data_IF_435483730681
#
_entry.id   IF_435483730681
#
_cell.length_a   1.000
_cell.length_b   1.000
_cell.length_c   1.000
_cell.angle_alpha   90.00
_cell.angle_beta   90.00
_cell.angle_gamma   90.00
#
_symmetry.space_group_name_H-M   'P 1'
#
loop_
_entity.id
_entity.type
_entity.pdbx_description
1 polymer ?
#
# COMPACT_ATOMS: atom_id res chain seq x y z
N UNK A 1 13.68 -1.87 13.23
CA UNK A 1 13.61 -1.32 11.95
C UNK A 1 14.46 -0.02 11.55
N UNK A 2 15.74 0.53 11.41
CA UNK A 2 16.29 1.75 11.06
C UNK A 2 15.84 1.78 9.61
N UNK A 3 15.83 3.25 9.15
CA UNK A 3 15.68 3.42 7.51
C UNK A 3 17.27 4.18 7.47
N UNK A 4 17.71 3.65 6.21
CA UNK A 4 19.15 4.21 6.24
C UNK A 4 18.93 5.32 5.06
N UNK A 5 18.23 5.36 4.29
CA UNK A 5 17.50 6.10 3.04
C UNK A 5 16.51 5.61 2.58
N UNK A 6 15.59 6.96 2.03
CA UNK A 6 14.54 6.72 0.79
C UNK A 6 14.66 7.48 0.19
N UNK A 7 14.55 7.19 -1.28
CA UNK A 7 14.37 7.60 -2.30
C UNK A 7 13.51 7.72 -3.91
N UNK A 8 12.86 8.45 -4.15
CA UNK A 8 11.99 8.97 -5.30
C UNK A 8 12.95 8.64 -6.62
N UNK A 9 12.70 7.26 -6.91
CA UNK A 9 13.35 6.53 -8.05
C UNK A 9 12.72 6.96 -9.49
N UNK A 10 11.48 7.04 -9.71
CA UNK A 10 10.86 7.57 -10.64
C UNK A 10 9.47 7.53 -10.73
N UNK A 11 8.76 8.22 -11.28
CA UNK A 11 7.48 8.37 -11.75
C UNK A 11 6.84 8.13 -12.91
N UNK A 12 6.51 6.70 -12.69
CA UNK A 12 5.83 5.76 -13.75
C UNK A 12 4.16 6.07 -14.52
N UNK A 13 4.02 6.84 -15.74
CA UNK A 13 2.86 6.40 -16.40
C UNK A 13 2.62 4.90 -16.67
N UNK A 14 1.36 4.41 -16.32
CA UNK A 14 0.72 2.86 -16.64
C UNK A 14 1.09 2.55 -18.16
N UNK A 15 0.56 3.71 -18.92
CA UNK A 15 0.31 3.76 -20.28
C UNK A 15 1.87 3.83 -21.24
N UNK A 16 3.00 3.87 -20.11
CA UNK A 16 4.59 3.88 -20.33
C UNK A 16 4.76 2.64 -21.08
N UNK A 17 5.83 2.69 -22.09
CA UNK A 17 5.89 1.18 -22.53
C UNK A 17 6.67 0.05 -22.03
N UNK A 18 6.99 0.78 -20.37
CA UNK A 18 7.29 -0.87 -19.56
C UNK A 18 6.64 -0.83 -18.41
N UNK A 19 5.57 -0.23 -18.34
CA UNK A 19 4.75 -0.11 -16.29
C UNK A 19 5.75 0.78 -15.63
N UNK A 20 6.74 0.99 -16.43
CA UNK A 20 7.46 2.34 -15.52
C UNK A 20 8.38 1.33 -14.09
N UNK A 21 7.94 -0.39 -14.01
CA UNK A 21 8.86 -0.85 -12.89
C UNK A 21 9.90 -1.36 -13.15
N UNK A 22 10.82 -0.81 -12.49
CA UNK A 22 12.15 -1.55 -12.15
C UNK A 22 12.35 -2.92 -11.89
N UNK A 23 13.02 -3.68 -13.15
CA UNK A 23 13.55 -4.83 -13.42
C UNK A 23 14.60 -5.20 -12.31
N UNK A 24 15.13 -4.69 -11.39
CA UNK A 24 16.13 -5.27 -10.20
C UNK A 24 15.21 -6.21 -9.49
N UNK A 25 16.25 -7.41 -8.83
CA UNK A 25 15.49 -8.39 -8.15
C UNK A 25 15.03 -7.97 -6.63
N UNK A 26 14.61 -6.77 -6.78
CA UNK A 26 14.24 -5.97 -5.11
C UNK A 26 12.97 -6.27 -5.33
N UNK A 27 12.69 -6.85 -3.59
CA UNK A 27 11.22 -6.87 -3.22
C UNK A 27 10.15 -6.03 -3.67
N UNK A 28 9.33 -5.72 -4.19
CA UNK A 28 8.47 -4.75 -4.34
C UNK A 28 7.29 -4.31 -3.52
N UNK A 29 6.53 -3.23 -2.98
CA UNK A 29 5.29 -3.40 -2.24
C UNK A 29 4.33 -2.58 -3.27
N UNK A 30 3.32 -2.39 -3.09
CA UNK A 30 2.79 -1.35 -3.83
C UNK A 30 1.31 -1.04 -2.66
N UNK A 31 1.06 -0.12 -2.46
CA UNK A 31 -0.06 0.40 -1.93
C UNK A 31 -0.82 0.95 -3.09
N UNK A 32 -2.34 0.73 -3.06
CA UNK A 32 -3.47 0.79 -3.22
C UNK A 32 -4.18 1.80 -2.05
N UNK A 33 -5.50 2.33 -2.26
CA UNK A 33 -6.45 3.14 -1.61
C UNK A 33 -6.86 4.24 -2.26
N UNK A 34 -8.07 4.68 -1.45
CA UNK A 34 -9.10 5.69 -1.74
C UNK A 34 -7.93 6.87 -1.93
N UNK A 35 -8.14 8.42 -2.79
CA UNK A 35 -8.09 9.59 -2.07
C UNK A 35 -8.57 9.79 -1.17
N UNK A 36 -7.32 10.45 -0.22
CA UNK A 36 -7.76 10.55 1.17
C UNK A 36 -7.74 9.51 2.87
N UNK A 37 -7.36 8.01 2.06
CA UNK A 37 -7.32 7.07 2.78
C UNK A 37 -6.20 7.26 4.03
N UNK A 38 -5.21 8.12 3.50
CA UNK A 38 -3.51 8.05 4.42
C UNK A 38 -2.61 7.74 3.44
N UNK A 39 -2.61 7.31 2.52
CA UNK A 39 -1.55 6.76 1.74
C UNK A 39 -0.15 7.65 1.64
N UNK A 40 -0.34 8.17 1.30
CA UNK A 40 0.80 9.09 1.43
C UNK A 40 1.47 9.08 2.41
N UNK A 41 0.37 9.69 3.98
CA UNK A 41 1.15 9.45 4.85
C UNK A 41 1.66 8.43 5.43
N UNK A 42 1.35 7.01 4.96
CA UNK A 42 1.52 5.93 5.47
C UNK A 42 2.85 6.24 4.87
N UNK A 43 2.96 6.00 3.54
CA UNK A 43 4.24 5.76 2.70
C UNK A 43 5.66 6.71 3.85
N UNK A 44 5.32 8.16 3.62
CA UNK A 44 6.35 9.37 4.59
C UNK A 44 6.36 8.71 6.26
N UNK A 45 5.69 8.11 6.65
CA UNK A 45 5.87 7.28 8.10
C UNK A 45 6.67 5.87 8.13
N UNK A 46 6.51 5.55 7.35
CA UNK A 46 7.21 4.10 6.68
C UNK A 46 8.65 4.74 5.88
N UNK A 47 8.91 5.70 5.95
CA UNK A 47 10.05 6.19 4.96
C UNK A 47 10.48 6.85 5.95
N UNK A 48 10.46 7.69 7.03
CA UNK A 48 11.00 8.79 8.00
C UNK A 48 10.84 9.86 7.23
N UNK A 49 10.19 10.71 6.07
CA UNK A 49 11.10 10.98 5.13
C UNK A 49 9.21 11.48 4.59
N UNK A 50 9.42 12.95 4.02
CA UNK A 50 8.26 14.35 3.70
C UNK A 50 8.68 13.48 2.26
N UNK A 51 8.44 12.56 1.49
CA UNK A 51 8.45 12.44 -0.27
C UNK A 51 7.49 12.27 -0.47
N UNK A 52 6.55 11.17 0.03
CA UNK A 52 5.28 11.38 -1.03
C UNK A 52 4.61 12.35 -0.61
N UNK A 53 3.65 13.01 -1.77
CA UNK A 53 2.82 14.06 -1.78
C UNK A 53 1.80 14.34 -0.76
N UNK A 54 1.35 14.74 -0.09
CA UNK A 54 0.16 14.59 0.68
C UNK A 54 -0.65 15.47 0.11
N UNK A 55 -1.42 15.53 -0.99
CA UNK A 55 -1.75 16.82 -1.95
C UNK A 55 -3.16 16.81 -1.45
N UNK A 56 -3.79 17.68 -1.15
CA UNK A 56 -5.28 17.96 -0.76
C UNK A 56 -6.20 17.99 -1.92
N UNK A 57 -5.26 18.08 -3.58
CA UNK A 57 -6.07 18.50 -4.48
C UNK A 57 -6.02 16.98 -5.43
N UNK A 58 -6.95 16.55 -4.87
CA UNK A 58 -7.50 15.01 -5.66
C UNK A 58 -7.28 15.23 -7.28
N UNK A 59 -7.25 14.07 -7.79
CA UNK A 59 -7.04 14.33 -9.55
C UNK A 59 -6.16 13.93 -10.41
N UNK A 60 -5.12 14.34 -9.72
CA UNK A 60 -3.64 14.61 -10.41
C UNK A 60 -2.35 13.82 -10.19
N UNK A 61 -2.71 12.57 -10.02
CA UNK A 61 -1.71 11.56 -10.14
C UNK A 61 -2.37 9.82 -10.54
N UNK A 62 -1.94 10.18 -11.79
CA UNK A 62 -2.04 9.42 -12.87
C UNK A 62 -0.81 8.46 -12.98
N UNK A 63 0.14 8.60 -11.99
CA UNK A 63 1.46 8.23 -12.42
C UNK A 63 1.70 7.06 -11.24
N UNK A 64 2.55 6.03 -10.46
CA UNK A 64 2.63 5.70 -9.98
C UNK A 64 4.00 5.82 -9.74
N UNK A 65 4.63 6.67 -8.29
CA UNK A 65 5.54 6.57 -7.92
C UNK A 65 6.40 5.55 -7.18
N UNK A 66 7.52 5.62 -7.21
CA UNK A 66 8.42 4.70 -7.23
C UNK A 66 9.08 5.53 -6.31
N UNK A 67 9.44 4.85 -4.81
CA UNK A 67 10.51 4.59 -3.90
C UNK A 67 11.33 3.88 -3.56
N UNK A 68 12.52 3.87 -3.76
CA UNK A 68 13.81 3.37 -3.23
C UNK A 68 14.23 3.03 -2.08
N UNK A 69 13.77 2.14 -0.41
CA UNK A 69 14.34 2.35 0.98
C UNK A 69 15.16 1.53 1.04
N UNK A 70 16.17 1.97 1.70
CA UNK A 70 17.36 1.06 2.21
C UNK A 70 17.12 0.70 3.48
N UNK A 71 17.10 -0.32 4.44
CA UNK A 71 16.69 -0.48 5.76
C UNK A 71 17.83 -1.43 5.95
N UNK A 72 18.27 -1.21 7.95
CA UNK A 72 19.24 -2.02 8.62
C UNK A 72 18.04 -2.67 9.86
N UNK A 73 17.98 -4.38 9.73
CA UNK A 73 17.40 -4.86 10.36
C UNK A 73 17.78 -4.42 12.07
N UNK A 74 16.50 -5.08 12.78
CA UNK A 74 17.01 -4.63 14.42
C UNK A 74 18.54 -5.08 15.10
N UNK A 75 19.05 -4.43 15.88
CA UNK A 75 20.06 -5.32 16.91
C UNK A 75 19.96 -6.91 17.29
N UNK A 76 20.64 -7.64 16.63
CA UNK A 76 20.98 -9.58 16.80
C UNK A 76 20.65 -10.37 15.31
N UNK A 77 19.98 -9.19 14.46
CA UNK A 77 19.51 -9.69 12.98
C UNK A 77 20.98 -8.69 12.12
N UNK A 78 22.10 -8.73 11.87
CA UNK A 78 22.30 -7.14 11.08
C UNK A 78 22.12 -8.20 9.65
N UNK A 79 21.31 -7.01 9.24
CA UNK A 79 21.67 -7.41 7.36
C UNK A 79 20.96 -5.82 6.82
N UNK A 80 21.26 -5.53 5.87
CA UNK A 80 21.18 -4.58 4.97
C UNK A 80 20.69 -4.73 3.89
N UNK A 81 19.31 -4.16 3.66
CA UNK A 81 18.86 -4.42 2.61
C UNK A 81 17.58 -3.80 1.40
N UNK A 82 16.98 -3.48 0.58
CA UNK A 82 16.85 -2.58 0.12
C UNK A 82 15.27 -3.40 -0.80
N UNK A 83 13.85 -1.85 -0.86
CA UNK A 83 13.05 -2.53 -1.21
C UNK A 83 12.79 -1.20 -1.95
N UNK A 84 11.61 -1.56 -2.85
CA UNK A 84 10.53 -0.46 -3.66
C UNK A 84 9.05 -0.50 -3.03
N UNK A 85 8.96 0.53 -2.56
CA UNK A 85 7.51 0.73 -1.80
C UNK A 85 6.79 1.92 -3.24
N UNK A 86 5.78 1.41 -3.85
CA UNK A 86 5.30 1.46 -5.04
C UNK A 86 3.95 2.29 -4.76
N UNK A 87 3.89 3.93 -4.47
CA UNK A 87 2.57 4.78 -4.68
C UNK A 87 1.72 4.62 -5.96
N UNK A 88 0.93 4.00 -5.79
CA UNK A 88 -0.51 3.70 -6.88
C UNK A 88 -1.40 4.68 -6.78
N UNK A 89 -2.55 5.80 -8.11
CA UNK A 89 -2.51 6.04 -8.08
C UNK A 89 -4.01 5.83 -6.91
N UNK A 90 -4.53 6.86 -6.33
CA UNK A 90 -6.00 6.62 -5.83
C UNK A 90 -6.86 6.24 -6.48
N UNK A 91 -7.99 5.64 -6.37
CA UNK A 91 -9.54 5.82 -7.07
C UNK A 91 -10.22 6.18 -5.81
N UNK A 92 -11.67 6.15 -6.43
CA UNK A 92 -12.68 7.18 -6.16
C UNK A 92 -13.17 8.68 -6.03
N UNK A 93 -12.20 9.21 -7.13
CA UNK A 93 -12.35 10.56 -7.12
C UNK A 93 -13.50 11.09 -8.25
N UNK A 94 -13.08 10.51 -9.30
CA UNK A 94 -13.91 10.82 -10.35
C UNK A 94 -15.78 11.01 -10.58
N UNK A 95 -16.16 11.99 -11.33
CA UNK A 95 -17.55 12.46 -11.19
C UNK A 95 -17.78 11.55 -12.24
N UNK A 96 -18.03 9.57 -11.74
CA UNK A 96 -18.36 8.51 -12.66
C UNK A 96 -17.63 7.70 -12.46
N UNK A 97 -18.36 7.08 -11.18
CA UNK A 97 -17.46 5.37 -9.87
C UNK A 97 -16.76 5.15 -11.14
N UNK A 98 -17.63 4.18 -12.25
CA UNK A 98 -16.85 3.03 -12.85
C UNK A 98 -15.13 3.67 -13.40
N UNK A 99 -15.00 4.73 -13.91
CA UNK A 99 -13.88 4.57 -14.60
C UNK A 99 -12.74 5.03 -13.66
N UNK A 100 -12.72 5.34 -12.59
CA UNK A 100 -12.02 5.26 -11.57
C UNK A 100 -11.40 3.94 -10.93
N UNK A 101 -12.20 2.97 -11.15
CA UNK A 101 -11.82 1.59 -10.82
C UNK A 101 -11.46 0.86 -11.83
N UNK A 102 -12.20 1.38 -13.16
CA UNK A 102 -11.25 0.82 -14.55
C UNK A 102 -9.56 1.38 -14.43
N UNK A 103 -9.98 2.39 -14.53
CA UNK A 103 -8.19 2.39 -14.12
C UNK A 103 -7.39 2.27 -13.07
N UNK A 104 -8.09 2.28 -11.96
CA UNK A 104 -7.11 1.41 -10.78
C UNK A 104 -6.92 0.13 -11.24
N UNK A 105 -7.43 -0.89 -11.82
CA UNK A 105 -7.36 -2.18 -12.13
C UNK A 105 -6.31 -2.12 -13.59
N UNK A 106 -6.33 -1.27 -14.59
CA UNK A 106 -5.04 -1.04 -15.55
C UNK A 106 -3.71 -0.95 -14.43
N UNK A 107 -3.76 -0.15 -13.73
CA UNK A 107 -2.75 0.17 -12.98
C UNK A 107 -2.01 -1.26 -12.30
N UNK A 108 -3.06 -1.70 -11.60
CA UNK A 108 -2.70 -3.38 -10.91
C UNK A 108 -2.57 -4.41 -11.90
N UNK A 109 -3.30 -4.28 -13.06
CA UNK A 109 -2.67 -5.30 -14.36
C UNK A 109 -1.32 -5.24 -14.91
N UNK A 110 -1.00 -3.77 -14.80
CA UNK A 110 0.36 -3.29 -15.44
C UNK A 110 1.43 -3.51 -14.28
N UNK A 111 1.06 -3.33 -13.02
CA UNK A 111 1.83 -3.58 -11.69
C UNK A 111 2.06 -4.89 -11.82
N UNK A 112 1.38 -5.94 -11.83
CA UNK A 112 1.85 -7.22 -11.53
C UNK A 112 2.42 -7.93 -12.95
N UNK A 113 2.08 -7.65 -14.04
CA UNK A 113 2.80 -8.01 -15.06
C UNK A 113 4.11 -7.67 -15.23
N UNK A 114 4.80 -6.39 -14.93
CA UNK A 114 6.16 -6.07 -14.33
C UNK A 114 6.49 -6.37 -13.98
N UNK A 115 5.95 -7.07 -12.57
CA UNK A 115 6.70 -7.32 -11.38
C UNK A 115 6.70 -9.24 -11.79
N UNK A 116 6.67 -9.62 -12.87
CA UNK A 116 6.43 -11.20 -12.95
C UNK A 116 5.77 -11.77 -11.54
N UNK A 117 4.55 -11.26 -11.56
CA UNK A 117 3.79 -11.80 -9.98
C UNK A 117 4.19 -11.87 -9.39
N UNK A 118 5.77 -11.50 -8.55
CA UNK A 118 6.24 -11.17 -7.34
C UNK A 118 5.47 -10.18 -6.73
N UNK A 119 4.94 -9.06 -6.68
CA UNK A 119 4.92 -8.28 -6.48
C UNK A 119 3.75 -7.98 -4.96
N UNK A 120 3.53 -7.62 -4.14
CA UNK A 120 2.43 -7.45 -2.66
C UNK A 120 1.77 -6.37 -2.97
N UNK A 121 0.55 -6.23 -3.05
CA UNK A 121 -0.54 -4.74 -2.61
C UNK A 121 -0.78 -4.84 -1.30
N UNK A 122 -0.70 -4.12 -0.67
CA UNK A 122 -1.13 -3.19 0.64
C UNK A 122 -2.31 -2.33 0.34
N UNK A 123 -3.09 -3.00 0.07
CA UNK A 123 -4.86 -1.95 0.23
C UNK A 123 -5.28 -1.64 1.29
N UNK A 124 -5.23 0.13 1.05
CA UNK A 124 -5.48 0.84 2.59
C UNK A 124 -7.62 1.21 2.50
N UNK A 125 -7.45 0.80 3.59
CA UNK A 125 -8.99 1.07 3.88
C UNK A 125 -9.24 1.97 5.16
N UNK A 126 -10.08 3.18 5.44
CA UNK A 126 -10.21 3.93 6.65
C UNK A 126 -10.96 2.98 7.35
N UNK A 127 -10.38 3.17 8.62
CA UNK A 127 -11.27 1.70 9.64
C UNK A 127 -12.51 2.38 10.37
N UNK A 128 -12.69 3.89 10.02
CA UNK A 128 -13.82 4.51 10.24
C UNK A 128 -15.37 3.83 9.34
N UNK A 129 -15.11 3.57 8.30
CA UNK A 129 -15.74 2.57 7.03
C UNK A 129 -15.05 1.65 6.33
N UNK A 130 -15.27 0.29 7.04
CA UNK A 130 -15.27 -0.80 7.08
C UNK A 130 -15.74 -1.43 5.63
N UNK A 131 -16.69 -0.83 5.72
CA UNK A 131 -17.68 -1.27 4.23
C UNK A 131 -18.28 -0.38 3.31
N UNK A 132 -17.37 0.31 2.80
CA UNK A 132 -17.09 1.15 1.99
C UNK A 132 -17.06 0.34 0.47
N UNK A 133 -18.44 0.33 -0.30
CA UNK A 133 -18.85 -0.21 -1.81
C UNK A 133 -17.28 -0.32 -2.46
N UNK A 134 -16.55 1.03 -2.65
CA UNK A 134 -15.38 1.05 -3.58
C UNK A 134 -14.33 -0.15 -3.25
N UNK A 135 -13.81 0.20 -1.52
CA UNK A 135 -12.96 -0.63 -0.83
C UNK A 135 -13.09 -2.25 -1.04
N UNK A 136 -14.40 -2.33 -1.24
CA UNK A 136 -14.50 -4.32 -1.13
C UNK A 136 -14.37 -4.13 -2.62
N UNK A 137 -15.25 -3.50 -3.68
CA UNK A 137 -14.95 -3.58 -4.71
C UNK A 137 -13.47 -3.62 -5.21
N UNK A 138 -12.54 -2.51 -5.27
CA UNK A 138 -11.29 -3.01 -5.23
C UNK A 138 -10.42 -4.07 -4.48
N UNK A 139 -10.74 -4.91 -3.43
CA UNK A 139 -10.33 -5.58 -2.99
C UNK A 139 -10.65 -7.19 -4.25
N UNK A 140 -11.63 -6.94 -3.99
CA UNK A 140 -12.27 -8.19 -5.08
C UNK A 140 -11.46 -8.48 -6.44
N UNK A 141 -11.30 -7.44 -7.21
CA UNK A 141 -10.84 -6.99 -8.34
C UNK A 141 -9.17 -7.27 -8.29
N UNK A 142 -8.56 -6.71 -7.18
CA UNK A 142 -6.86 -6.68 -6.90
C UNK A 142 -7.21 -8.42 -6.85
N UNK A 143 -7.67 -9.55 -5.82
CA UNK A 143 -7.56 -10.49 -5.74
C UNK A 143 -8.30 -11.55 -7.20
N UNK A 144 -8.73 -11.11 -8.09
CA UNK A 144 -8.66 -11.68 -9.46
C UNK A 144 -7.68 -11.37 -10.50
N UNK A 145 -7.74 -10.50 -10.01
CA UNK A 145 -6.06 -10.01 -11.27
C UNK A 145 -4.84 -10.58 -10.72
N UNK A 146 -4.46 -10.86 -9.66
CA UNK A 146 -2.72 -11.48 -9.01
C UNK A 146 -3.59 -12.25 -7.75
N UNK A 147 -3.13 -11.88 -6.52
CA UNK A 147 -3.06 -12.07 -5.28
C UNK A 147 -4.36 -11.50 -4.49
N UNK A 148 -4.46 -12.05 -3.33
CA UNK A 148 -5.64 -11.16 -1.97
C UNK A 148 -4.44 -9.99 -1.47
N UNK A 149 -5.23 -8.71 -1.77
CA UNK A 149 -4.59 -7.82 -1.01
C UNK A 149 -4.50 -7.98 0.43
N UNK A 150 -3.03 -7.35 0.95
CA UNK A 150 -2.83 -7.68 2.56
C UNK A 150 -3.63 -5.97 2.73
N UNK A 151 -4.88 -6.21 3.61
CA UNK A 151 -5.41 -4.83 4.25
C UNK A 151 -5.00 -4.28 5.39
N UNK A 152 -4.85 -3.03 5.53
CA UNK A 152 -4.51 -1.94 6.07
C UNK A 152 -5.30 -1.19 6.62
N UNK A 153 -6.05 -1.11 7.73
CA UNK A 153 -6.95 -0.39 8.68
C UNK A 153 -6.44 0.42 8.93
N UNK A 154 -6.75 1.99 8.16
CA UNK A 154 -5.77 3.19 8.47
C UNK A 154 -7.05 4.12 9.16
N UNK A 155 -5.90 4.98 9.96
CA UNK A 155 -6.29 6.25 10.98
C UNK A 155 -7.52 5.47 12.89
N UNK A 156 -6.70 4.28 12.58
CA UNK A 156 -7.42 3.46 13.96
C UNK A 156 -7.30 4.46 15.14
N UNK A 157 -6.58 5.71 14.93
CA UNK A 157 -6.89 6.39 16.13
C UNK A 157 -7.86 7.40 16.56
N UNK A 158 -8.99 7.07 15.50
CA UNK A 158 -9.99 8.25 15.05
C UNK A 158 -11.25 7.25 15.62
N UNK A 159 -11.44 5.96 16.37
CA UNK A 159 -11.78 4.84 17.18
C UNK A 159 -11.79 4.89 18.17
N UNK A 160 -13.01 4.66 18.50
CA UNK A 160 -13.20 4.51 20.21
C UNK A 160 -12.57 3.30 20.39
N UNK A 161 -11.93 2.71 21.31
CA UNK A 161 -11.51 1.03 21.44
C UNK A 161 -12.97 0.23 21.22
N UNK A 162 -14.07 0.46 21.79
CA UNK A 162 -15.16 -0.59 21.23
C UNK A 162 -15.45 -0.95 20.21
N UNK A 163 -15.10 0.71 19.14
CA UNK A 163 -15.70 0.40 17.78
C UNK A 163 -14.36 0.34 16.65
N UNK A 164 -12.94 0.04 17.67
CA UNK A 164 -12.02 -0.18 16.98
C UNK A 164 -11.99 -1.84 17.27
N UNK A 165 -12.80 -2.25 18.14
CA UNK A 165 -12.67 -4.38 18.09
C UNK A 165 -13.63 -4.50 17.12
N UNK A 166 -14.71 -3.88 17.04
CA UNK A 166 -15.82 -4.03 16.37
C UNK A 166 -15.41 -3.73 14.55
N UNK A 167 -14.66 -2.68 14.53
CA UNK A 167 -14.47 -2.73 13.03
C UNK A 167 -13.59 -3.23 12.64
N UNK A 168 -12.47 -3.65 13.07
CA UNK A 168 -11.46 -4.51 12.65
C UNK A 168 -12.05 -5.99 12.67
N UNK A 169 -13.13 -6.57 13.43
CA UNK A 169 -13.43 -7.97 13.31
C UNK A 169 -14.55 -8.02 12.05
N UNK A 170 -14.83 -6.98 11.78
CA UNK A 170 -15.92 -6.22 10.58
C UNK A 170 -15.19 -6.20 9.60
N UNK A 171 -14.05 -5.52 9.25
CA UNK A 171 -13.13 -5.78 7.96
C UNK A 171 -12.75 -7.47 8.09
N UNK A 172 -12.10 -8.19 8.79
CA UNK A 172 -11.99 -9.16 8.98
C UNK A 172 -12.62 -10.35 8.05
N UNK A 173 -13.92 -10.29 8.74
CA UNK A 173 -15.09 -10.80 7.99
C UNK A 173 -14.95 -10.39 6.44
N UNK A 174 -15.16 -8.85 5.99
CA UNK A 174 -15.13 -8.63 5.00
C UNK A 174 -14.10 -9.21 3.68
N UNK A 175 -12.62 -9.02 4.27
CA UNK A 175 -11.33 -9.30 3.41
C UNK A 175 -10.89 -10.54 3.33
N UNK A 176 -11.69 -11.26 4.72
CA UNK A 176 -11.24 -13.03 4.45
C UNK A 176 -9.92 -13.09 5.45
N UNK A 177 -8.99 -11.88 5.80
CA UNK A 177 -7.96 -11.76 6.77
C UNK A 177 -7.89 -10.90 7.75
N UNK A 178 -7.37 -10.89 9.00
CA UNK A 178 -7.27 -9.75 9.88
C UNK A 178 -6.60 -8.59 9.43
N UNK A 179 -7.09 -7.49 9.24
CA UNK A 179 -6.19 -6.31 8.89
C UNK A 179 -5.20 -5.98 9.75
N UNK A 180 -3.88 -5.11 9.37
CA UNK A 180 -3.15 -4.64 10.06
C UNK A 180 -3.61 -3.26 9.96
N UNK A 181 -3.70 -2.87 11.55
CA UNK A 181 -4.03 -1.49 11.82
C UNK A 181 -2.86 -0.34 11.74
N UNK A 182 -3.28 0.22 11.69
CA UNK A 182 -2.01 1.79 11.06
C UNK A 182 -2.88 3.12 11.99
N UNK A 183 -2.04 3.46 12.59
CA UNK A 183 -1.92 5.24 12.66
C UNK A 183 -0.84 5.97 12.59
N UNK A 184 -1.03 6.52 11.50
CA UNK A 184 0.47 7.50 11.03
C UNK A 184 0.80 8.48 12.04
N UNK A 185 -0.52 9.36 12.87
CA UNK A 185 -0.73 9.97 13.65
C UNK A 185 -0.14 9.78 15.36
N UNK A 186 -0.55 8.92 15.40
CA UNK A 186 0.00 7.78 16.45
C UNK A 186 1.33 7.20 16.55
N UNK A 187 1.94 6.72 15.30
CA UNK A 187 2.87 6.24 14.99
C UNK A 187 2.62 4.77 15.14
N UNK A 188 1.30 4.24 15.28
CA UNK A 188 0.68 2.83 15.78
C UNK A 188 0.66 1.72 14.53
N UNK A 189 1.41 0.98 14.50
CA UNK A 189 1.21 -0.34 14.46
C UNK A 189 2.36 -0.13 12.77
N UNK A 190 3.14 0.94 12.81
CA UNK A 190 4.12 1.12 11.68
C UNK A 190 5.31 -0.18 11.66
N UNK A 191 5.59 -0.11 13.01
CA UNK A 191 6.79 -1.26 13.44
C UNK A 191 6.72 -2.65 12.69
N UNK A 192 5.00 -2.93 13.14
CA UNK A 192 4.39 -4.20 12.73
C UNK A 192 4.93 -4.41 11.03
N UNK A 193 4.07 -3.51 10.69
CA UNK A 193 4.12 -3.02 8.99
C UNK A 193 5.22 -3.37 8.29
N UNK A 194 6.15 -2.88 9.21
CA UNK A 194 7.62 -3.20 8.70
C UNK A 194 8.20 -4.81 8.80
N UNK A 195 7.66 -5.43 10.09
CA UNK A 195 7.54 -6.37 10.05
C UNK A 195 7.18 -7.46 8.90
N UNK A 196 5.93 -7.72 8.50
CA UNK A 196 5.40 -7.38 7.07
C UNK A 196 6.12 -7.58 6.08
N UNK A 197 6.93 -6.67 5.84
CA UNK A 197 6.97 -5.91 4.79
C UNK A 197 9.09 -6.73 4.65
N UNK A 198 9.58 -7.03 5.61
CA UNK A 198 10.63 -7.19 5.84
C UNK A 198 10.53 -9.25 5.82
N UNK A 199 9.59 -10.00 6.53
CA UNK A 199 9.11 -11.26 6.11
C UNK A 199 9.45 -11.63 4.83
N UNK A 200 8.04 -10.75 4.21
CA UNK A 200 7.86 -11.11 2.67
C UNK A 200 9.34 -10.70 1.38
N UNK A 201 10.16 -9.79 2.05
CA UNK A 201 11.17 -9.61 1.33
C UNK A 201 12.38 -10.37 1.17
N UNK A 202 12.37 -11.13 2.27
CA UNK A 202 12.68 -12.25 2.82
C UNK A 202 13.09 -13.48 2.03
N UNK A 203 11.64 -13.80 2.30
CA UNK A 203 10.58 -15.12 1.75
C UNK A 203 9.54 -15.03 0.75
N UNK A 204 10.35 -14.85 -0.68
CA UNK A 204 9.43 -14.41 -1.70
C UNK A 204 8.23 -15.65 -1.76
N UNK A 205 8.94 -16.64 -1.54
CA UNK A 205 7.86 -18.17 -1.63
C UNK A 205 6.81 -18.41 -0.59
N UNK A 206 7.04 -17.92 0.74
CA UNK A 206 5.89 -18.01 1.86
C UNK A 206 4.39 -17.04 1.59
N UNK A 207 4.18 -17.07 0.28
CA UNK A 207 2.76 -16.77 0.36
C UNK A 207 1.54 -17.22 -0.48
#
# INVERSE_FOLDING_TARGET
MKILSADLVTSASVDGPRGGLLRDDLPQFAFAGRSNVGKSSLLNALMRQKLARTSAAAGKTRQANIYRVSVEDAPGRPGRWSTYLVDLPGYGYARGGDDSVQELRRVVEAYFAAADGRGVIFLLVDARHPRLPQDVQAHHWIAEAARPPIVIATKVDKLSRGERVRHLREMERIYHRPPLAVSTLAGEGIDNLWRVIAAMAQDPGAQ
#
